data_IF_012855298396
#
_entry.id   IF_012855298396
#
_cell.length_a   1.000
_cell.length_b   1.000
_cell.length_c   1.000
_cell.angle_alpha   90.00
_cell.angle_beta   90.00
_cell.angle_gamma   90.00
#
_symmetry.space_group_name_H-M   'P 1'
#
loop_
_entity.id
_entity.type
_entity.pdbx_description
1 polymer ?
#
# COMPACT_ATOMS: atom_id res chain seq x y z
N UNK A 1 21.30 18.26 6.53
CA UNK A 1 21.83 16.95 7.77
C UNK A 1 20.68 17.02 8.79
N UNK A 2 20.32 18.64 9.17
CA UNK A 2 19.85 18.84 10.41
C UNK A 2 18.14 18.23 10.22
N UNK A 3 17.55 18.65 8.83
CA UNK A 3 16.46 18.34 8.28
C UNK A 3 16.55 16.71 8.16
N UNK A 4 17.37 16.10 8.01
CA UNK A 4 17.05 14.49 7.51
C UNK A 4 17.14 14.07 9.18
N UNK A 5 17.62 14.75 10.02
CA UNK A 5 17.92 13.72 11.29
C UNK A 5 16.12 14.35 12.03
N UNK A 6 15.46 15.44 11.99
CA UNK A 6 14.25 15.66 12.48
C UNK A 6 13.21 14.77 11.58
N UNK A 7 13.22 14.67 10.31
CA UNK A 7 12.59 13.89 9.88
C UNK A 7 12.35 12.51 10.06
N UNK A 8 13.75 11.35 10.04
CA UNK A 8 13.86 10.09 10.83
C UNK A 8 13.12 10.61 12.38
N UNK A 9 13.38 11.50 13.16
CA UNK A 9 12.75 11.52 14.53
C UNK A 9 10.92 11.44 14.38
N UNK A 10 10.78 12.34 13.45
CA UNK A 10 9.26 12.37 13.01
C UNK A 10 8.51 11.00 12.38
N UNK A 11 9.27 10.11 11.87
CA UNK A 11 8.83 8.43 11.86
C UNK A 11 8.83 7.98 12.65
N UNK A 12 9.44 8.38 13.81
CA UNK A 12 9.34 7.22 15.08
C UNK A 12 7.55 7.40 15.90
N UNK A 13 7.20 8.64 15.48
CA UNK A 13 6.00 8.93 16.39
C UNK A 13 4.64 8.54 14.91
N UNK A 14 5.13 8.15 13.56
CA UNK A 14 3.84 8.00 12.68
C UNK A 14 3.36 6.76 12.79
N UNK A 15 2.29 6.78 13.64
CA UNK A 15 1.06 5.78 13.78
C UNK A 15 -0.36 5.81 13.03
N UNK A 16 -0.91 4.94 12.30
CA UNK A 16 -2.05 4.64 11.85
C UNK A 16 -2.84 5.56 12.58
N UNK A 17 -3.37 5.96 13.70
CA UNK A 17 -4.22 6.77 14.33
C UNK A 17 -4.12 7.82 14.30
N UNK A 18 -2.47 8.58 14.02
CA UNK A 18 -1.61 10.22 13.50
C UNK A 18 -2.99 10.36 11.78
N UNK A 19 -2.36 9.11 11.42
CA UNK A 19 -2.93 8.91 10.10
C UNK A 19 -4.32 9.70 9.56
N UNK A 20 -5.24 8.58 10.71
CA UNK A 20 -6.39 8.28 10.83
C UNK A 20 -7.46 10.55 11.33
N UNK A 21 -6.60 10.08 12.40
CA UNK A 21 -6.79 11.90 12.95
C UNK A 21 -6.53 12.99 12.16
N UNK A 22 -5.61 12.49 11.10
CA UNK A 22 -5.29 13.79 9.73
C UNK A 22 -6.05 13.73 9.05
N UNK A 23 -6.65 12.56 8.55
CA UNK A 23 -8.07 12.41 7.77
C UNK A 23 -9.51 12.93 8.35
N UNK A 24 -9.81 12.56 9.47
CA UNK A 24 -10.61 13.34 10.14
C UNK A 24 -10.75 14.62 10.29
N UNK A 25 -9.85 14.90 10.76
CA UNK A 25 -9.38 16.78 10.94
C UNK A 25 -9.74 17.27 9.32
N UNK A 26 -9.41 16.78 8.23
CA UNK A 26 -9.50 17.54 7.17
C UNK A 26 -10.93 17.25 6.21
N UNK A 27 -11.29 15.76 6.76
CA UNK A 27 -12.85 15.67 6.35
C UNK A 27 -14.16 16.78 6.84
N UNK A 28 -13.76 16.93 8.46
CA UNK A 28 -14.53 17.40 9.25
C UNK A 28 -14.42 19.34 8.52
N UNK A 29 -13.20 19.59 8.25
CA UNK A 29 -13.56 20.81 7.20
C UNK A 29 -13.88 21.35 6.19
N UNK A 30 -13.95 19.95 5.15
CA UNK A 30 -14.51 19.95 3.83
C UNK A 30 -15.73 18.79 3.74
N UNK A 31 -16.92 19.47 3.66
CA UNK A 31 -18.16 18.40 3.14
C UNK A 31 -17.93 17.55 2.65
N UNK A 32 -17.22 17.80 1.17
CA UNK A 32 -17.47 16.89 0.25
C UNK A 32 -16.38 15.45 0.03
N UNK A 33 -15.37 15.53 1.00
CA UNK A 33 -14.37 14.21 1.36
C UNK A 33 -14.77 13.34 2.00
N UNK A 34 -15.63 12.90 1.70
CA UNK A 34 -16.17 11.00 2.23
C UNK A 34 -15.16 10.40 1.30
N UNK A 35 -15.13 10.74 -0.11
CA UNK A 35 -14.38 9.92 -1.09
C UNK A 35 -12.66 9.67 -0.49
N UNK A 36 -12.14 10.63 0.25
CA UNK A 36 -10.59 10.68 0.77
C UNK A 36 -10.77 8.93 1.88
N UNK A 37 -11.29 8.90 2.39
CA UNK A 37 -11.44 7.40 3.35
C UNK A 37 -11.56 6.27 2.00
N UNK A 38 -12.09 6.59 0.96
CA UNK A 38 -12.28 5.07 0.51
C UNK A 38 -10.92 5.21 -0.50
N UNK A 39 -10.45 6.50 -1.23
CA UNK A 39 -9.38 6.82 -1.43
C UNK A 39 -8.18 6.20 -1.24
N UNK A 40 -7.89 6.45 0.62
CA UNK A 40 -6.80 6.45 1.30
C UNK A 40 -6.49 4.89 1.70
N UNK A 41 -7.79 3.86 1.59
CA UNK A 41 -8.25 2.92 1.79
C UNK A 41 -7.73 1.66 0.59
N UNK A 42 -8.11 2.51 -0.59
CA UNK A 42 -7.26 1.84 -1.95
C UNK A 42 -5.41 2.02 -1.93
N UNK A 43 -5.34 3.15 -1.35
CA UNK A 43 -3.71 3.44 -1.45
C UNK A 43 -3.24 2.38 -0.47
N UNK A 44 -3.38 2.18 0.60
CA UNK A 44 -3.03 1.01 0.97
C UNK A 44 -3.45 -0.46 0.90
N UNK A 45 -4.14 -0.81 0.06
CA UNK A 45 -4.60 -1.95 -0.84
C UNK A 45 -3.65 -2.00 -1.77
N UNK A 46 -3.41 -0.56 -2.41
CA UNK A 46 -2.30 -1.03 -3.69
C UNK A 46 -0.91 -0.97 -2.72
N UNK A 47 -0.46 -0.77 -1.63
CA UNK A 47 0.44 -1.45 -1.21
C UNK A 47 1.03 -2.77 -0.99
N UNK A 48 -0.19 -2.79 0.26
CA UNK A 48 -0.36 -4.40 0.28
C UNK A 48 -0.39 -5.09 -1.46
N UNK A 49 -0.49 -4.62 -2.56
CA UNK A 49 -0.91 -5.67 -3.20
C UNK A 49 1.00 -5.84 -4.20
N UNK A 50 1.58 -4.63 -3.97
CA UNK A 50 2.90 -4.21 -4.46
C UNK A 50 4.36 -4.32 -3.81
N UNK A 51 3.43 -4.48 -2.35
CA UNK A 51 4.62 -4.72 -1.29
C UNK A 51 5.39 -3.35 -0.52
N UNK A 52 4.56 -2.27 -1.35
CA UNK A 52 5.12 -1.19 -1.19
C UNK A 52 5.39 -0.52 0.53
N UNK A 53 6.51 -0.73 1.26
CA UNK A 53 6.74 -0.16 2.58
C UNK A 53 7.47 1.12 2.98
N UNK A 54 7.36 1.95 2.38
CA UNK A 54 7.83 2.97 2.40
C UNK A 54 6.68 4.59 2.12
N UNK A 55 5.32 3.97 2.81
CA UNK A 55 4.20 4.85 2.65
C UNK A 55 4.04 5.88 3.70
N UNK A 56 5.31 6.79 4.04
CA UNK A 56 5.35 7.74 5.31
C UNK A 56 4.21 8.66 4.93
N UNK A 57 4.25 9.86 5.88
CA UNK A 57 3.32 11.12 5.90
C UNK A 57 4.15 12.10 4.64
N UNK A 58 4.98 11.67 3.98
CA UNK A 58 4.90 12.11 3.16
C UNK A 58 5.08 11.82 1.75
N UNK A 59 4.52 10.86 1.47
CA UNK A 59 4.23 10.03 0.29
C UNK A 59 2.74 9.52 -0.29
N UNK A 60 2.27 10.48 0.62
CA UNK A 60 0.80 10.53 0.20
C UNK A 60 0.15 11.89 0.78
N UNK A 61 -0.93 12.65 0.18
CA UNK A 61 -1.55 13.76 0.06
C UNK A 61 -2.78 14.23 -0.49
N UNK A 62 -3.76 14.91 -0.07
CA UNK A 62 -4.68 15.44 -0.68
C UNK A 62 -4.10 16.59 -1.99
N UNK A 63 -4.77 16.55 -2.67
CA UNK A 63 -4.83 17.51 -4.12
C UNK A 63 -6.07 18.62 -3.61
N UNK A 64 -6.11 19.83 -3.98
CA UNK A 64 -6.87 20.80 -3.67
C UNK A 64 -6.96 21.74 -5.13
N UNK A 65 -7.78 22.64 -5.14
CA UNK A 65 -8.03 23.29 -6.08
C UNK A 65 -7.55 24.84 -5.33
N UNK A 66 -6.48 25.71 -5.97
CA UNK A 66 -5.48 26.48 -5.72
C UNK A 66 -7.10 27.92 -5.27
N UNK A 67 -6.53 28.30 -4.43
CA UNK A 67 -7.55 29.56 -3.91
C UNK A 67 -9.10 29.28 -3.88
N UNK A 68 -9.43 28.13 -4.30
CA UNK A 68 -10.80 27.82 -3.48
C UNK A 68 -11.26 26.86 -2.33
N UNK A 69 -10.21 26.46 -1.87
CA UNK A 69 -10.14 25.16 -0.44
C UNK A 69 -10.94 24.07 -1.20
N UNK A 70 -11.19 23.86 -2.49
CA UNK A 70 -12.08 22.45 -2.80
C UNK A 70 -11.34 21.72 -2.80
N UNK A 71 -11.44 20.70 -2.32
CA UNK A 71 -11.03 18.97 -2.14
C UNK A 71 -11.00 18.56 -3.60
N UNK A 72 -10.58 18.04 -4.60
CA UNK A 72 -10.41 16.90 -5.62
C UNK A 72 -10.36 15.76 -5.56
N UNK A 73 -9.28 15.42 -4.87
CA UNK A 73 -8.89 13.63 -4.26
C UNK A 73 -7.70 13.65 -3.23
N UNK A 74 -7.09 12.53 -2.98
CA UNK A 74 -6.17 11.56 -2.91
C UNK A 74 -5.36 12.03 -3.54
N UNK A 75 -3.98 11.83 -3.72
CA UNK A 75 -2.79 12.32 -4.59
C UNK A 75 -2.74 10.65 -5.25
N UNK A 76 -2.43 10.62 -6.65
CA UNK A 76 -2.33 9.58 -6.78
C UNK A 76 -1.18 9.06 -6.51
N UNK A 77 -0.96 7.44 -5.62
CA UNK A 77 0.31 7.04 -5.32
C UNK A 77 1.57 7.15 -6.18
N UNK A 78 2.63 7.87 -5.42
CA UNK A 78 3.75 8.10 -5.54
C UNK A 78 5.04 7.85 -4.89
N UNK A 79 6.17 8.02 -5.08
CA UNK A 79 7.22 7.36 -4.55
C UNK A 79 6.82 5.95 -4.00
N UNK A 80 6.57 5.07 -5.03
CA UNK A 80 6.81 3.67 -5.02
C UNK A 80 8.31 2.92 -5.10
N UNK A 81 9.31 3.45 -5.41
CA UNK A 81 10.69 3.23 -5.30
C UNK A 81 10.97 1.70 -4.29
N UNK A 82 10.51 2.00 -2.84
CA UNK A 82 10.56 0.74 -2.34
C UNK A 82 9.79 -0.65 -2.43
N UNK A 83 9.27 -0.67 -3.38
CA UNK A 83 8.15 -2.26 -3.59
C UNK A 83 8.86 -3.09 -4.63
N UNK A 84 7.96 -4.38 -5.46
CA UNK A 84 8.01 -5.23 -5.73
C UNK A 84 9.61 -5.81 -5.69
N UNK A 85 9.81 -6.42 -4.42
CA UNK A 85 11.12 -6.88 -4.13
C UNK A 85 12.01 -5.52 -4.35
N UNK A 86 11.91 -4.63 -4.60
CA UNK A 86 13.48 -3.97 -4.60
C UNK A 86 14.86 -3.95 -4.45
N UNK A 87 15.19 -4.91 -3.72
CA UNK A 87 16.40 -5.48 -3.08
C UNK A 87 16.51 -6.55 -3.41
N UNK A 88 15.91 -6.74 -5.19
CA UNK A 88 15.85 -8.16 -5.35
C UNK A 88 17.12 -8.77 -5.82
N UNK A 89 18.52 -7.80 -5.35
CA UNK A 89 19.90 -8.59 -5.34
C UNK A 89 20.44 -8.61 -4.45
N UNK A 90 19.88 -8.23 -3.16
CA UNK A 90 20.01 -9.25 -1.68
C UNK A 90 19.19 -10.42 -1.73
N UNK A 91 18.29 -11.30 -2.33
CA UNK A 91 17.56 -12.22 -2.91
C UNK A 91 17.81 -13.24 -3.92
N UNK A 92 19.08 -12.47 -4.97
CA UNK A 92 19.25 -13.68 -5.90
C UNK A 92 20.14 -15.16 -5.59
N UNK A 93 20.42 -14.94 -4.25
CA UNK A 93 21.24 -16.23 -3.85
C UNK A 93 19.86 -17.28 -3.25
N UNK A 94 18.83 -16.63 -2.39
CA UNK A 94 17.83 -17.23 -2.01
C UNK A 94 17.11 -17.81 -2.57
N UNK A 95 16.46 -18.82 -2.17
CA UNK A 95 15.47 -19.43 -2.77
C UNK A 95 14.29 -19.26 -3.37
N UNK A 96 13.90 -19.09 -4.56
CA UNK A 96 12.56 -19.24 -5.19
C UNK A 96 11.75 -19.77 -4.27
N UNK A 97 11.53 -20.67 -3.63
CA UNK A 97 10.63 -21.36 -2.65
C UNK A 97 10.32 -20.62 -1.29
N UNK A 98 11.65 -20.26 -0.67
CA UNK A 98 11.57 -19.36 0.44
C UNK A 98 11.05 -17.80 0.18
N UNK A 99 11.35 -17.02 -0.95
CA UNK A 99 11.07 -15.84 -1.16
C UNK A 99 9.41 -15.81 -1.20
N UNK A 100 8.89 -16.88 -1.97
CA UNK A 100 7.54 -17.18 -2.28
C UNK A 100 6.83 -17.59 -1.29
N UNK A 101 7.74 -18.18 -0.04
CA UNK A 101 7.02 -18.41 1.32
C UNK A 101 5.74 -17.59 1.67
N UNK A 102 4.53 -18.03 2.68
CA UNK A 102 3.52 -16.67 2.84
C UNK A 102 3.94 -16.27 4.13
N UNK A 103 5.05 -16.71 4.65
CA UNK A 103 5.80 -16.03 5.79
C UNK A 103 6.14 -14.88 5.36
N UNK A 104 7.12 -15.02 4.13
CA UNK A 104 7.79 -13.81 3.45
C UNK A 104 6.87 -12.72 2.88
N UNK A 105 5.89 -13.53 1.85
CA UNK A 105 4.79 -12.32 1.55
C UNK A 105 4.14 -11.77 2.13
N UNK A 106 3.80 -12.49 3.67
CA UNK A 106 3.18 -11.61 4.46
C UNK A 106 3.88 -10.90 5.62
N UNK A 107 4.86 -10.78 5.65
CA UNK A 107 6.07 -10.05 6.93
C UNK A 107 6.00 -8.52 5.83
N UNK A 108 6.17 -8.36 5.19
CA UNK A 108 5.94 -6.67 4.61
C UNK A 108 5.61 -5.53 5.25
N UNK A 109 6.64 -4.98 6.00
CA UNK A 109 5.75 -4.04 7.23
C UNK A 109 5.45 -2.61 6.11
N UNK A 110 4.22 -2.13 7.42
CA UNK A 110 3.75 -1.13 6.71
C UNK A 110 5.36 0.08 7.70
N UNK A 111 4.99 1.38 7.06
CA UNK A 111 5.64 2.73 7.82
C UNK A 111 4.71 3.06 9.27
N UNK A 112 3.02 2.16 9.27
CA UNK A 112 2.53 2.56 10.46
C UNK A 112 2.84 1.53 11.95
N UNK A 113 3.26 2.46 13.52
CA UNK A 113 3.53 1.91 13.94
C UNK A 113 2.17 1.51 15.14
N UNK A 114 2.43 0.07 15.90
CA UNK A 114 1.94 -0.80 16.44
C UNK A 114 1.59 0.43 17.96
N UNK A 115 1.06 0.66 19.01
CA UNK A 115 0.62 1.22 20.05
C UNK A 115 1.34 0.56 20.97
N UNK A 116 1.80 -1.25 21.45
CA UNK A 116 2.41 -1.41 22.04
C UNK A 116 3.94 -1.51 21.31
N UNK A 117 4.28 -1.10 20.59
CA UNK A 117 5.68 -1.29 19.49
C UNK A 117 5.83 -1.78 18.56
N UNK A 118 6.94 -1.98 17.62
CA UNK A 118 6.71 -2.83 16.47
C UNK A 118 5.91 -1.99 15.25
N UNK A 119 5.90 -2.16 14.33
CA UNK A 119 5.24 -2.06 12.93
C UNK A 119 4.16 -2.51 12.71
N UNK A 120 3.13 -2.21 12.33
CA UNK A 120 2.09 -3.46 11.42
C UNK A 120 3.12 -4.22 10.17
N UNK A 121 2.13 -5.14 9.59
CA UNK A 121 2.83 -5.89 8.42
C UNK A 121 1.22 -4.59 7.48
N UNK A 122 1.64 -4.81 6.01
CA UNK A 122 1.03 -4.53 5.24
C UNK A 122 -0.55 -4.98 5.18
N UNK A 123 -0.25 -6.15 5.46
CA UNK A 123 -1.61 -6.71 5.44
C UNK A 123 -2.71 -6.43 7.06
N UNK A 124 -2.21 -6.41 8.08
CA UNK A 124 -2.68 -6.36 9.52
C UNK A 124 -3.18 -4.73 9.05
N UNK A 125 -2.88 -3.53 8.56
CA UNK A 125 -2.55 -1.87 8.76
C UNK A 125 -4.00 -2.12 7.88
N UNK A 126 -4.75 -3.00 6.75
CA UNK A 126 -5.91 -3.42 6.38
C UNK A 126 -6.98 -3.79 7.49
N UNK A 127 -6.53 -4.72 8.29
CA UNK A 127 -7.51 -5.39 9.29
C UNK A 127 -8.06 -4.32 10.11
N UNK A 128 -6.88 -3.53 10.78
CA UNK A 128 -7.05 -2.50 11.43
C UNK A 128 -8.02 -1.52 11.09
N UNK A 129 -7.73 -1.21 9.64
CA UNK A 129 -8.51 0.18 9.73
C UNK A 129 -9.65 -0.40 9.35
N UNK A 130 -10.31 -1.49 8.45
CA UNK A 130 -11.70 -2.08 8.86
C UNK A 130 -12.26 -2.04 10.10
N UNK A 131 -11.73 -2.30 11.41
CA UNK A 131 -12.29 -1.79 12.78
C UNK A 131 -13.05 0.05 12.67
N UNK A 132 -12.35 0.42 11.90
CA UNK A 132 -13.12 2.13 11.95
C UNK A 132 -14.04 2.33 11.31
N UNK A 133 -15.26 3.08 12.03
CA UNK A 133 -16.64 2.95 11.82
C UNK A 133 -16.94 3.16 10.30
N UNK A 134 -15.85 4.38 9.70
CA UNK A 134 -16.06 4.86 8.55
C UNK A 134 -15.85 4.34 7.51
N UNK A 135 -14.72 3.02 7.83
CA UNK A 135 -14.62 2.18 6.71
C UNK A 135 -16.04 0.84 6.92
N UNK A 136 -16.05 0.42 7.92
CA UNK A 136 -17.28 -0.39 7.89
C UNK A 136 -18.75 0.10 7.47
N UNK A 137 -18.62 1.33 7.97
CA UNK A 137 -19.96 1.19 7.27
C UNK A 137 -19.99 2.45 6.00
N UNK A 138 -18.83 2.02 5.17
CA UNK A 138 -18.63 2.69 3.52
C UNK A 138 -18.90 1.66 2.79
N UNK A 139 -18.76 -0.38 3.11
CA UNK A 139 -18.73 -1.42 2.55
C UNK A 139 -17.66 -1.03 1.44
N UNK A 140 -16.36 -0.06 1.86
CA UNK A 140 -15.34 -0.13 0.56
C UNK A 140 -14.49 -1.65 0.52
N UNK A 141 -14.43 -2.24 1.65
CA UNK A 141 -14.05 -3.47 1.42
C UNK A 141 -14.40 -4.26 -0.05
N UNK A 142 -16.11 -4.01 0.55
CA UNK A 142 -16.75 -4.75 -1.27
C UNK A 142 -16.29 -4.00 -1.92
N UNK A 143 -16.18 -3.29 -2.66
CA UNK A 143 -16.14 -2.22 -3.53
C UNK A 143 -14.82 -2.41 -4.12
N UNK A 144 -13.91 -2.42 -3.26
CA UNK A 144 -12.38 -2.78 -3.39
C UNK A 144 -12.20 -4.64 -4.05
N UNK A 145 -12.66 -5.33 -3.46
CA UNK A 145 -12.50 -6.33 -3.73
C UNK A 145 -13.43 -7.03 -5.08
N UNK A 146 -14.31 -6.61 -5.08
CA UNK A 146 -14.88 -6.84 -6.56
C UNK A 146 -13.82 -6.27 -8.02
N UNK A 147 -13.10 -5.22 -7.42
CA UNK A 147 -12.02 -4.58 -8.32
C UNK A 147 -10.74 -5.72 -8.36
N UNK A 148 -10.08 -6.22 -7.15
CA UNK A 148 -9.08 -7.16 -7.11
C UNK A 148 -9.55 -8.28 -7.51
N UNK A 149 -11.02 -9.05 -7.72
CA UNK A 149 -11.22 -10.23 -8.43
C UNK A 149 -11.00 -10.04 -9.85
N UNK A 150 -11.28 -8.80 -10.28
CA UNK A 150 -10.47 -8.85 -11.78
C UNK A 150 -9.61 -8.57 -12.27
N UNK A 151 -8.70 -8.92 -11.04
CA UNK A 151 -7.04 -8.71 -11.27
C UNK A 151 -6.78 -10.52 -11.66
N UNK A 152 -5.79 -10.59 -12.95
CA UNK A 152 -5.96 -11.81 -13.29
C UNK A 152 -4.16 -12.29 -13.16
N UNK A 153 -4.04 -13.18 -13.13
CA UNK A 153 -2.76 -13.84 -13.57
C UNK A 153 -1.93 -13.82 -14.37
N UNK A 154 -2.86 -13.46 -15.92
CA UNK A 154 -2.19 -13.07 -17.07
C UNK A 154 -2.11 -11.50 -17.64
N UNK A 155 -2.98 -10.80 -16.67
CA UNK A 155 -3.32 -9.55 -16.70
C UNK A 155 -1.54 -8.68 -16.14
N UNK A 156 -1.20 -9.48 -14.58
CA UNK A 156 -0.40 -8.93 -13.86
C UNK A 156 0.86 -9.48 -14.98
N UNK A 157 1.03 -10.58 -15.49
CA UNK A 157 2.51 -11.16 -16.20
C UNK A 157 2.70 -9.83 -17.34
N UNK A 158 1.82 -9.82 -18.11
CA UNK A 158 1.13 -9.22 -19.12
C UNK A 158 2.31 -7.53 -18.90
N UNK A 159 0.98 -6.82 -17.95
CA UNK A 159 1.89 -5.58 -17.48
C UNK A 159 3.23 -5.34 -16.89
N UNK A 160 3.96 -6.14 -16.28
CA UNK A 160 4.92 -6.50 -15.97
C UNK A 160 6.12 -6.78 -17.03
N UNK A 161 5.68 -7.43 -17.70
CA UNK A 161 6.82 -7.55 -18.92
C UNK A 161 6.59 -6.76 -19.88
N UNK A 162 5.58 -5.59 -19.55
CA UNK A 162 5.92 -4.10 -20.26
C UNK A 162 6.62 -3.37 -19.92
N UNK A 163 7.50 -3.56 -18.82
CA UNK A 163 8.24 -2.94 -18.48
C UNK A 163 9.21 -2.23 -19.34
N UNK A 164 9.38 -0.91 -19.62
CA UNK A 164 10.61 -0.82 -20.79
C UNK A 164 11.81 -1.03 -20.04
N UNK A 165 12.92 -1.14 -21.07
CA UNK A 165 14.06 -1.56 -20.82
C UNK A 165 15.21 -0.65 -21.37
N UNK A 166 15.67 0.06 -19.87
CA UNK A 166 16.09 1.71 -20.31
C UNK A 166 17.73 0.66 -20.81
N UNK A 167 18.56 1.67 -21.77
CA UNK A 167 19.80 0.76 -21.99
C UNK A 167 20.94 0.02 -21.17
N UNK A 168 21.02 0.57 -20.11
CA UNK A 168 22.18 0.54 -18.53
C UNK A 168 21.40 -0.06 -17.93
N UNK A 169 20.34 -0.68 -17.73
CA UNK A 169 19.06 -0.81 -16.71
C UNK A 169 18.39 -2.11 -17.24
N UNK A 170 19.00 -3.21 -17.57
CA UNK A 170 18.11 -4.02 -18.26
C UNK A 170 17.85 -5.38 -17.29
N UNK A 171 16.40 -4.94 -16.89
CA UNK A 171 15.86 -6.39 -15.89
C UNK A 171 15.50 -7.76 -16.59
N UNK A 172 16.39 -8.61 -16.44
CA UNK A 172 16.11 -9.92 -16.63
C UNK A 172 14.83 -10.63 -16.85
N UNK A 173 14.35 -11.49 -18.34
CA UNK A 173 13.26 -12.18 -17.69
C UNK A 173 12.65 -12.66 -16.49
N UNK A 174 13.86 -13.40 -15.92
CA UNK A 174 13.77 -14.07 -14.45
C UNK A 174 13.62 -13.24 -13.21
N UNK A 175 13.87 -12.52 -13.66
CA UNK A 175 13.71 -11.25 -12.57
C UNK A 175 12.03 -10.35 -12.71
N UNK A 176 11.62 -10.14 -13.93
CA UNK A 176 10.31 -10.01 -13.82
C UNK A 176 9.41 -11.16 -13.95
N UNK A 177 9.83 -12.14 -14.16
CA UNK A 177 8.72 -13.65 -13.42
C UNK A 177 8.75 -13.69 -12.40
N UNK A 178 9.68 -13.41 -11.23
CA UNK A 178 9.82 -13.24 -10.05
C UNK A 178 8.78 -11.95 -9.51
N UNK A 179 9.35 -11.31 -9.94
CA UNK A 179 8.21 -9.74 -9.93
C UNK A 179 6.59 -10.33 -9.85
N UNK A 180 6.04 -10.71 -11.00
CA UNK A 180 4.93 -10.94 -11.49
C UNK A 180 4.46 -12.29 -10.40
N UNK A 181 5.24 -13.40 -9.83
CA UNK A 181 5.05 -14.57 -8.40
C UNK A 181 4.78 -13.92 -7.38
N UNK A 182 5.74 -13.06 -7.16
CA UNK A 182 5.31 -12.07 -5.91
C UNK A 182 3.96 -11.16 -5.76
N UNK A 183 3.76 -10.69 -6.54
CA UNK A 183 2.61 -9.91 -7.05
C UNK A 183 1.04 -10.85 -6.87
N UNK A 184 1.19 -11.76 -7.36
CA UNK A 184 0.49 -13.26 -8.18
C UNK A 184 -0.11 -13.63 -6.21
N UNK A 185 1.02 -13.85 -5.45
CA UNK A 185 1.02 -14.12 -4.57
C UNK A 185 0.31 -13.48 -3.35
N UNK A 186 0.70 -12.07 -3.67
CA UNK A 186 0.47 -10.96 -2.52
C UNK A 186 -1.35 -10.46 -2.85
N UNK A 187 -1.98 -10.52 -4.52
CA UNK A 187 -2.73 -10.94 -4.23
C UNK A 187 -3.83 -12.15 -4.16
N UNK A 188 -3.65 -12.76 -3.93
CA UNK A 188 -4.10 -14.31 -2.99
C UNK A 188 -4.43 -14.27 -1.72
N UNK A 189 -3.29 -13.73 -1.23
CA UNK A 189 -4.04 -13.12 0.19
C UNK A 189 -4.73 -11.68 0.51
N UNK A 190 -4.14 -11.09 -0.64
CA UNK A 190 -5.38 -9.77 -0.31
C UNK A 190 -7.04 -9.95 -0.64
N UNK A 191 -7.15 -11.14 -1.60
CA UNK A 191 -8.67 -11.46 -1.96
C UNK A 191 -8.80 -12.14 -0.49
N UNK A 192 -8.72 -13.12 0.21
CA UNK A 192 -8.78 -14.14 1.45
C UNK A 192 -8.92 -12.93 2.75
N UNK A 193 -8.36 -11.60 2.83
CA UNK A 193 -8.58 -10.40 3.78
C UNK A 193 -9.68 -10.14 3.77
N UNK A 194 -9.82 -9.16 2.37
CA UNK A 194 -11.09 -8.83 2.11
C UNK A 194 -12.32 -9.31 2.11
N UNK A 195 -12.17 -10.64 1.40
CA UNK A 195 -13.01 -11.49 1.85
C UNK A 195 -13.62 -11.61 3.46
N UNK A 196 -12.85 -11.48 3.91
CA UNK A 196 -12.94 -12.14 5.67
C UNK A 196 -13.30 -10.53 6.06
N UNK A 197 -12.92 -9.44 5.80
CA UNK A 197 -13.57 -8.45 6.27
C UNK A 197 -14.93 -7.98 5.54
N UNK A 198 -15.22 -8.59 4.38
CA UNK A 198 -16.46 -8.33 4.18
C UNK A 198 -17.81 -9.09 4.95
N UNK A 199 -17.26 -10.45 5.92
CA UNK A 199 -18.58 -11.05 6.31
C UNK A 199 -18.20 -9.82 8.07
N UNK A 200 -17.40 -9.30 8.61
CA UNK A 200 -17.77 -9.15 9.51
C UNK A 200 -18.79 -7.60 9.46
#
# INVERSE_FOLDING_TARGET
>A
FAKAKDLKEKRKFYTLDLAIKAIRNYVSKHKSSKIIWEQFFELLVFDALIGGTDRHYYNWGVLEIADSGKFLRLAPAFDNGVSLMWKMDEYRSQFLQELLSQNFIRRAEAMFKKPNGGKYTLFEVLEELYKIKEYHNSKIADKVLERILKITEPRIRYTINKVPQVKDFKTSKKELDMVALYVIARLEILKEILYKLKQV
#
